data_IF_461561916826
#
_entry.id   IF_461561916826
#
_cell.length_a   1.000
_cell.length_b   1.000
_cell.length_c   1.000
_cell.angle_alpha   90.00
_cell.angle_beta   90.00
_cell.angle_gamma   90.00
#
_symmetry.space_group_name_H-M   'P 1'
#
loop_
_entity.id
_entity.type
_entity.pdbx_description
1 polymer ?
#
# COMPACT_ATOMS: atom_id res chain seq x y z
N UNK A 1 15.77 -11.57 -7.97
CA UNK A 1 15.10 -10.22 -7.46
C UNK A 1 14.57 -9.00 -7.59
N UNK A 2 13.19 -8.54 -6.60
CA UNK A 2 12.72 -8.09 -6.66
C UNK A 2 13.36 -6.04 -6.66
N UNK A 3 13.14 -5.22 -7.63
CA UNK A 3 13.74 -3.89 -7.24
C UNK A 3 12.28 -2.72 -7.98
N UNK A 4 12.65 -1.95 -7.01
CA UNK A 4 11.74 -0.61 -6.97
C UNK A 4 12.28 0.29 -7.75
N UNK A 5 12.10 0.89 -9.18
CA UNK A 5 11.89 2.37 -9.41
C UNK A 5 10.53 3.08 -9.40
N UNK A 6 10.93 3.82 -7.92
CA UNK A 6 9.90 4.83 -8.33
C UNK A 6 10.15 6.51 -9.10
N UNK A 7 9.96 6.27 -10.17
CA UNK A 7 10.30 7.43 -11.22
C UNK A 7 9.33 8.91 -10.82
N UNK A 8 8.17 8.52 -10.14
CA UNK A 8 7.42 10.06 -9.72
C UNK A 8 6.85 9.29 -8.47
N UNK A 9 6.29 9.88 -7.84
CA UNK A 9 5.43 10.04 -6.29
C UNK A 9 5.11 11.34 -5.56
N UNK A 10 3.77 11.58 -5.74
CA UNK A 10 3.18 12.99 -5.34
C UNK A 10 1.66 13.43 -6.02
N UNK A 11 1.27 13.77 -5.62
CA UNK A 11 -0.14 15.09 -6.13
C UNK A 11 -0.05 15.21 -7.85
N UNK A 12 1.53 15.49 -8.63
CA UNK A 12 1.39 15.80 -9.72
C UNK A 12 1.49 14.78 -10.53
N UNK A 13 1.48 13.79 -9.85
CA UNK A 13 1.80 12.41 -11.07
C UNK A 13 2.56 11.48 -10.78
N UNK A 14 2.02 9.74 -10.30
CA UNK A 14 2.61 8.98 -10.14
C UNK A 14 2.81 7.63 -11.29
N UNK A 15 4.22 7.22 -10.75
CA UNK A 15 4.74 6.11 -11.99
C UNK A 15 5.38 5.50 -11.04
N UNK A 16 5.66 4.20 -10.77
CA UNK A 16 6.52 2.84 -10.29
C UNK A 16 6.84 2.03 -11.51
N UNK A 17 8.08 1.21 -11.71
CA UNK A 17 7.95 0.27 -12.04
C UNK A 17 8.84 -1.08 -11.08
N UNK A 18 8.17 -2.22 -11.28
CA UNK A 18 8.70 -3.07 -10.25
C UNK A 18 9.88 -4.13 -11.26
N UNK A 19 10.73 -4.31 -11.11
CA UNK A 19 11.45 -5.14 -12.39
C UNK A 19 12.04 -6.52 -11.07
N UNK A 20 11.83 -7.62 -12.45
CA UNK A 20 12.43 -8.98 -11.69
C UNK A 20 14.42 -8.42 -12.12
N UNK A 21 15.04 -8.33 -11.36
CA UNK A 21 16.42 -7.64 -11.67
C UNK A 21 17.60 -8.66 -12.34
N UNK A 22 16.73 -10.28 -12.05
CA UNK A 22 17.75 -11.34 -12.94
C UNK A 22 16.82 -11.45 -14.66
N UNK A 23 15.73 -11.22 -14.68
CA UNK A 23 15.27 -11.37 -16.09
C UNK A 23 15.08 -9.92 -16.85
N UNK A 24 15.40 -8.89 -16.07
CA UNK A 24 14.62 -7.65 -16.30
C UNK A 24 13.36 -6.95 -17.16
N UNK A 25 12.52 -8.31 -16.75
CA UNK A 25 11.37 -8.15 -16.88
C UNK A 25 10.63 -7.27 -15.73
N UNK A 26 9.20 -6.31 -16.33
CA UNK A 26 9.01 -5.11 -15.45
C UNK A 26 7.40 -4.76 -15.74
N UNK A 27 7.16 -4.43 -14.84
CA UNK A 27 5.49 -4.03 -14.34
C UNK A 27 5.47 -2.67 -14.49
N UNK A 28 5.01 -1.59 -14.80
CA UNK A 28 4.69 -0.31 -14.10
C UNK A 28 3.22 -0.29 -13.67
N UNK A 29 3.50 0.30 -12.51
CA UNK A 29 2.44 1.08 -11.24
C UNK A 29 2.15 1.80 -12.03
N UNK A 30 0.66 2.60 -12.27
CA UNK A 30 0.10 3.64 -12.55
C UNK A 30 1.00 4.36 -14.06
N UNK A 31 0.63 5.65 -14.57
CA UNK A 31 1.34 6.30 -15.12
C UNK A 31 1.00 8.18 -15.07
N UNK A 32 1.08 8.78 -14.57
CA UNK A 32 0.58 10.00 -13.89
C UNK A 32 1.52 11.16 -14.50
N UNK A 33 2.35 10.97 -15.48
CA UNK A 33 3.54 11.70 -15.67
C UNK A 33 3.59 11.74 -17.41
N UNK A 34 3.48 12.78 -17.87
CA UNK A 34 4.11 13.01 -19.31
C UNK A 34 5.09 11.74 -20.05
N UNK A 35 5.14 11.70 -21.46
CA UNK A 35 6.09 10.15 -21.81
C UNK A 35 7.23 11.15 -21.75
N UNK A 36 7.55 12.36 -22.01
CA UNK A 36 8.99 12.99 -21.87
C UNK A 36 9.48 12.63 -20.30
N UNK A 37 8.48 13.13 -19.26
CA UNK A 37 9.16 12.61 -17.76
C UNK A 37 9.55 11.14 -17.86
N UNK A 38 8.71 10.72 -18.26
CA UNK A 38 8.77 9.12 -17.88
C UNK A 38 9.92 8.48 -18.71
N UNK A 39 10.00 8.93 -19.82
CA UNK A 39 11.00 8.58 -20.18
C UNK A 39 12.85 9.06 -19.87
N UNK A 40 12.23 10.28 -19.53
CA UNK A 40 13.60 10.54 -18.95
C UNK A 40 13.78 10.09 -17.17
N UNK A 41 12.91 9.72 -16.56
CA UNK A 41 13.31 9.26 -15.14
C UNK A 41 13.95 7.80 -15.83
N UNK A 42 13.37 7.50 -16.45
CA UNK A 42 13.78 6.00 -16.68
C UNK A 42 15.03 5.65 -16.80
N UNK A 43 15.55 6.64 -17.73
CA UNK A 43 17.02 6.73 -18.08
C UNK A 43 17.72 7.58 -16.58
N UNK A 44 16.81 8.49 -16.13
CA UNK A 44 17.68 8.47 -14.63
C UNK A 44 17.50 6.93 -13.74
N UNK A 45 16.75 6.55 -13.54
CA UNK A 45 16.95 4.95 -12.57
C UNK A 45 17.70 3.52 -13.24
N UNK A 46 18.32 4.02 -14.71
CA UNK A 46 19.17 3.32 -15.41
C UNK A 46 18.24 2.10 -16.11
N UNK A 47 16.53 2.19 -16.04
CA UNK A 47 16.07 1.42 -16.12
C UNK A 47 15.62 1.53 -17.99
N UNK A 48 15.14 0.33 -18.38
CA UNK A 48 14.83 0.00 -19.88
C UNK A 48 12.89 0.15 -20.42
N UNK A 49 12.87 1.36 -20.36
CA UNK A 49 11.46 1.02 -20.65
C UNK A 49 10.34 -0.19 -21.81
N UNK A 50 11.39 -0.83 -22.60
CA UNK A 50 10.65 -1.28 -23.47
C UNK A 50 10.93 -2.79 -22.73
N UNK A 51 11.21 -3.02 -21.52
CA UNK A 51 11.22 -4.22 -20.11
C UNK A 51 9.79 -4.22 -19.57
N UNK A 52 9.08 -3.50 -20.05
CA UNK A 52 7.65 -2.94 -19.39
C UNK A 52 6.83 -4.17 -20.67
N UNK A 53 6.10 -5.06 -19.65
CA UNK A 53 5.69 -6.39 -20.26
C UNK A 53 3.65 -6.07 -19.70
N UNK A 54 3.91 -5.20 -18.55
CA UNK A 54 1.99 -5.28 -17.69
C UNK A 54 2.06 -3.45 -17.15
N UNK A 55 1.22 -2.79 -17.22
CA UNK A 55 0.78 -1.65 -16.64
C UNK A 55 -0.24 -2.09 -15.65
N UNK A 56 -0.22 -2.00 -14.25
CA UNK A 56 -1.17 -2.11 -12.90
C UNK A 56 -1.72 -0.63 -12.64
N UNK A 57 -2.82 -0.66 -12.72
CA UNK A 57 -3.50 0.70 -12.36
C UNK A 57 -4.04 0.71 -10.83
N UNK A 58 -4.00 1.15 -9.96
CA UNK A 58 -4.40 1.56 -9.05
C UNK A 58 -5.70 2.07 -8.80
N UNK A 59 -5.95 3.11 -9.23
CA UNK A 59 -7.49 3.45 -9.11
C UNK A 59 -7.40 4.84 -10.35
N UNK A 60 -8.70 4.80 -10.07
CA UNK A 60 -9.06 6.45 -11.22
C UNK A 60 -8.52 7.75 -11.74
N UNK A 61 -7.90 8.02 -10.61
CA UNK A 61 -7.80 9.24 -10.52
C UNK A 61 -6.70 10.22 -11.51
N UNK A 62 -6.92 11.28 -11.85
CA UNK A 62 -5.73 11.59 -13.12
C UNK A 62 -4.10 11.81 -12.83
N UNK A 63 -3.78 11.99 -11.70
CA UNK A 63 -2.67 12.10 -11.11
C UNK A 63 -1.99 10.55 -11.22
N UNK A 64 -2.69 9.69 -11.44
CA UNK A 64 -2.20 8.35 -11.70
C UNK A 64 -2.34 7.70 -13.30
N UNK A 65 -3.11 8.25 -13.98
CA UNK A 65 -3.98 8.13 -15.42
C UNK A 65 -3.01 8.80 -16.49
N UNK A 66 -3.26 10.10 -16.13
CA UNK A 66 -3.29 11.20 -17.16
C UNK A 66 -2.11 11.08 -18.21
N UNK A 67 -1.24 10.05 -18.24
CA UNK A 67 0.04 9.65 -18.37
C UNK A 67 -0.11 8.75 -19.59
N UNK A 68 -0.95 7.69 -19.30
CA UNK A 68 -1.29 6.06 -19.75
C UNK A 68 -1.06 5.99 -21.34
N UNK A 69 -1.89 7.21 -21.77
CA UNK A 69 -2.51 6.99 -23.29
C UNK A 69 -0.86 7.36 -24.36
N UNK A 70 -0.42 8.55 -23.64
CA UNK A 70 1.13 8.82 -24.43
C UNK A 70 2.06 8.09 -24.28
N UNK A 71 2.30 7.27 -23.04
CA UNK A 71 3.48 6.35 -22.92
C UNK A 71 3.12 5.12 -23.72
N UNK A 72 1.81 4.87 -22.97
CA UNK A 72 1.46 3.53 -24.35
C UNK A 72 1.77 3.61 -25.78
N UNK A 73 1.16 4.78 -26.30
CA UNK A 73 1.77 4.94 -27.87
C UNK A 73 3.08 5.05 -28.00
N UNK A 74 3.54 5.35 -26.99
CA UNK A 74 5.08 5.82 -27.01
C UNK A 74 5.76 4.67 -26.98
N UNK A 75 5.62 4.23 -26.21
CA UNK A 75 6.48 2.38 -26.06
C UNK A 75 6.29 1.51 -27.72
N UNK A 76 4.58 1.65 -27.97
CA UNK A 76 4.09 0.83 -28.96
C UNK A 76 5.19 1.35 -30.18
N UNK A 77 5.70 2.76 -30.36
CA UNK A 77 6.31 3.29 -31.82
C UNK A 77 7.13 2.82 -31.18
N UNK A 78 8.09 2.52 -29.97
CA UNK A 78 9.65 1.42 -29.83
C UNK A 78 9.31 0.14 -29.93
N UNK A 79 7.94 -0.42 -30.36
CA UNK A 79 8.48 -1.82 -30.13
C UNK A 79 7.78 -3.02 -29.03
N UNK A 80 7.48 -2.06 -28.07
CA UNK A 80 6.80 -2.36 -26.64
C UNK A 80 5.55 -2.26 -26.45
N UNK A 81 4.39 -3.21 -26.12
CA UNK A 81 2.86 -3.42 -26.44
C UNK A 81 2.89 -3.85 -25.10
N UNK A 82 3.41 -3.43 -23.82
CA UNK A 82 2.17 -3.78 -22.37
C UNK A 82 0.86 -3.77 -22.75
N UNK A 83 0.36 -4.87 -22.13
CA UNK A 83 -1.16 -5.29 -21.33
C UNK A 83 -1.31 -4.25 -20.00
N UNK A 84 -2.42 -3.93 -20.40
CA UNK A 84 -3.03 -2.90 -19.58
C UNK A 84 -3.82 -4.22 -18.16
N UNK A 85 -3.51 -3.83 -17.12
CA UNK A 85 -4.47 -4.86 -16.04
C UNK A 85 -5.06 -3.49 -15.05
N UNK A 86 -6.45 -3.41 -14.87
CA UNK A 86 -7.08 -2.66 -14.17
C UNK A 86 -9.04 -3.30 -13.68
N UNK A 87 -9.38 -2.85 -12.65
CA UNK A 87 -10.61 -3.22 -12.31
C UNK A 87 -11.51 -2.67 -13.09
N UNK A 88 -12.98 -3.66 -13.27
CA UNK A 88 -13.49 -2.68 -14.69
C UNK A 88 -14.17 -1.91 -13.62
N UNK A 89 -14.37 -1.49 -12.70
CA UNK A 89 -15.27 -0.21 -12.19
C UNK A 89 -13.89 1.25 -12.11
N UNK A 90 -12.94 0.66 -12.24
CA UNK A 90 -11.73 1.95 -12.44
C UNK A 90 -11.72 2.27 -13.88
N UNK A 91 -11.94 1.43 -14.96
CA UNK A 91 -11.44 1.45 -16.35
C UNK A 91 -12.54 2.48 -16.49
N UNK A 92 -13.94 1.96 -15.72
CA UNK A 92 -15.38 2.75 -16.42
C UNK A 92 -15.31 4.11 -15.98
N UNK A 93 -14.46 4.45 -14.96
CA UNK A 93 -14.49 5.66 -14.06
C UNK A 93 -13.61 6.46 -15.24
N UNK A 94 -12.69 6.35 -15.55
CA UNK A 94 -11.48 7.11 -15.85
C UNK A 94 -11.43 7.13 -17.42
N UNK A 95 -11.73 8.15 -17.81
CA UNK A 95 -11.65 8.90 -18.80
C UNK A 95 -10.30 8.89 -20.13
N UNK A 96 -9.35 8.81 -18.67
CA UNK A 96 -7.62 8.49 -19.42
C UNK A 96 -7.50 7.20 -19.86
N UNK A 97 -7.94 6.31 -18.87
CA UNK A 97 -7.67 4.66 -19.11
C UNK A 97 -8.59 4.44 -20.37
N UNK A 98 -10.11 4.64 -20.69
CA UNK A 98 -10.75 4.94 -22.13
C UNK A 98 -10.41 5.41 -22.78
N UNK A 99 -9.97 6.59 -23.51
CA UNK A 99 -8.95 7.24 -24.60
C UNK A 99 -7.94 6.16 -24.95
N UNK A 100 -6.53 5.95 -23.58
CA UNK A 100 -5.54 5.11 -23.78
C UNK A 100 -5.71 3.83 -24.63
N UNK A 101 -6.89 3.03 -23.91
CA UNK A 101 -7.09 1.70 -24.99
C UNK A 101 -8.18 1.73 -25.92
N UNK A 102 -8.55 2.65 -26.38
CA UNK A 102 -9.20 2.69 -27.45
C UNK A 102 -8.72 3.58 -28.73
N UNK A 103 -7.28 4.45 -27.99
CA UNK A 103 -6.22 4.67 -28.80
C UNK A 103 -5.08 3.67 -29.64
N UNK A 104 -5.29 2.35 -28.97
CA UNK A 104 -4.36 1.70 -29.23
C UNK A 104 -5.22 0.32 -29.67
N UNK A 105 -6.34 0.32 -29.59
CA UNK A 105 -7.34 -0.89 -30.21
C UNK A 105 -7.11 -2.37 -29.08
N UNK A 106 -7.00 -1.43 -27.56
CA UNK A 106 -6.77 -2.50 -26.45
C UNK A 106 -7.69 -2.59 -25.65
N UNK A 107 -8.02 -3.41 -24.71
CA UNK A 107 -8.75 -3.76 -23.41
C UNK A 107 -7.64 -4.12 -22.49
N UNK A 108 -8.35 -3.69 -21.02
CA UNK A 108 -7.92 -3.77 -20.24
C UNK A 108 -7.97 -5.19 -19.71
N UNK A 109 -7.13 -5.88 -19.03
CA UNK A 109 -7.32 -7.42 -18.52
C UNK A 109 -7.94 -6.83 -17.42
N UNK A 110 -9.12 -7.71 -16.49
CA UNK A 110 -9.94 -7.18 -15.08
C UNK A 110 -8.95 -8.38 -14.17
N UNK A 111 -8.94 -7.12 -13.12
CA UNK A 111 -8.75 -8.00 -11.71
C UNK A 111 -9.39 -7.45 -10.30
N UNK A 112 -9.65 -7.79 -9.54
CA UNK A 112 -9.93 -7.67 -8.43
C UNK A 112 -9.48 -8.23 -7.07
N UNK A 113 -9.31 -7.87 -6.01
CA UNK A 113 -8.97 -8.17 -4.73
C UNK A 113 -8.84 -9.83 -4.43
N UNK A 114 -9.28 -10.65 -5.22
CA UNK A 114 -9.35 -11.88 -5.37
C UNK A 114 -8.39 -12.81 -5.98
N UNK A 115 -8.00 -11.87 -7.09
CA UNK A 115 -7.18 -12.01 -8.38
C UNK A 115 -5.66 -12.31 -7.68
N UNK A 116 -5.18 -13.76 -8.56
CA UNK A 116 -3.77 -14.17 -8.38
C UNK A 116 -3.10 -14.03 -9.73
N UNK A 117 -2.29 -12.98 -10.04
CA UNK A 117 -1.69 -12.62 -10.99
C UNK A 117 -0.46 -13.16 -11.40
N UNK A 118 0.31 -14.12 -12.32
CA UNK A 118 1.86 -13.96 -12.70
C UNK A 118 2.30 -13.07 -14.23
N UNK A 119 2.43 -11.95 -13.73
CA UNK A 119 2.84 -11.13 -15.04
C UNK A 119 4.27 -10.80 -15.03
N UNK A 120 5.01 -11.25 -16.15
CA UNK A 120 6.08 -10.58 -16.23
C UNK A 120 7.40 -11.45 -15.41
N UNK A 121 7.08 -12.86 -14.98
CA UNK A 121 7.42 -13.74 -14.62
C UNK A 121 7.69 -13.38 -12.80
N UNK A 122 6.69 -12.27 -12.22
CA UNK A 122 6.18 -11.97 -11.10
C UNK A 122 4.55 -12.35 -10.66
N UNK A 123 4.79 -12.80 -9.65
CA UNK A 123 3.31 -13.05 -8.96
C UNK A 123 2.64 -11.44 -8.23
N UNK A 124 1.55 -11.39 -8.35
CA UNK A 124 0.90 -10.07 -8.03
C UNK A 124 -0.60 -10.67 -7.25
N UNK A 125 -0.97 -9.73 -6.40
CA UNK A 125 -1.36 -10.29 -5.22
C UNK A 125 -2.28 -8.55 -5.21
N UNK A 126 -3.02 -8.03 -5.76
CA UNK A 126 -4.06 -6.80 -5.12
C UNK A 126 -4.59 -6.75 -4.26
N UNK A 127 -4.85 -6.07 -3.56
CA UNK A 127 -5.39 -5.78 -2.24
C UNK A 127 -5.91 -4.37 -1.68
N UNK A 128 -7.45 -4.26 -1.52
CA UNK A 128 -7.96 -2.92 -1.63
C UNK A 128 -7.32 -2.28 -0.41
N UNK A 129 -7.15 -1.36 -1.20
CA UNK A 129 -6.96 0.46 0.08
C UNK A 129 -8.24 1.13 0.29
N UNK A 130 -8.12 2.16 0.94
CA UNK A 130 -9.42 2.80 1.16
C UNK A 130 -9.30 4.48 1.05
N UNK A 131 -9.81 4.58 -0.22
CA UNK A 131 -9.43 5.94 -0.73
C UNK A 131 -10.82 6.85 -1.23
N UNK A 132 -10.92 7.75 -1.65
CA UNK A 132 -12.39 8.22 -2.40
C UNK A 132 -11.98 8.45 -4.15
N UNK A 133 -11.73 6.99 -4.43
CA UNK A 133 -11.91 6.30 -5.31
C UNK A 133 -12.77 5.24 -5.67
N UNK A 134 -13.53 4.56 -7.09
CA UNK A 134 -14.86 3.79 -7.16
C UNK A 134 -13.76 2.66 -6.41
N UNK A 135 -12.48 2.45 -6.58
CA UNK A 135 -11.85 1.17 -6.34
C UNK A 135 -10.22 1.46 -6.01
N UNK A 136 -9.71 1.44 -5.20
CA UNK A 136 -8.64 1.62 -4.91
C UNK A 136 -7.77 0.71 -4.64
N UNK A 137 -6.41 0.25 -5.41
CA UNK A 137 -5.38 -0.95 -4.92
C UNK A 137 -3.81 -1.00 -4.34
N UNK A 138 -3.58 -1.78 -3.60
CA UNK A 138 -2.31 -1.75 -3.58
C UNK A 138 -1.55 -3.44 -4.07
N UNK A 139 -0.54 -3.38 -3.96
CA UNK A 139 0.17 -4.82 -4.80
C UNK A 139 0.90 -5.36 -3.92
N UNK A 140 0.87 -6.40 -3.51
CA UNK A 140 2.10 -7.44 -3.02
C UNK A 140 2.50 -8.29 -4.34
N UNK A 141 3.98 -7.71 -4.60
CA UNK A 141 4.59 -8.56 -5.71
C UNK A 141 5.70 -9.74 -4.97
N UNK A 142 5.79 -10.64 -5.88
CA UNK A 142 6.52 -12.29 -5.14
C UNK A 142 7.43 -12.29 -6.71
N UNK A 143 8.68 -12.73 -6.72
CA UNK A 143 9.37 -13.51 -7.60
C UNK A 143 8.67 -14.81 -7.62
N UNK A 144 8.07 -15.46 -8.90
CA UNK A 144 7.75 -16.59 -9.32
C UNK A 144 8.74 -17.93 -9.10
N UNK A 145 8.28 -18.71 -8.41
CA UNK A 145 9.01 -19.59 -7.88
C UNK A 145 9.28 -20.60 -9.37
N UNK A 146 10.59 -20.76 -10.17
CA UNK A 146 10.25 -21.79 -11.18
C UNK A 146 9.64 -22.53 -11.23
N UNK A 147 8.89 -23.05 -10.51
CA UNK A 147 7.83 -24.43 -10.52
C UNK A 147 6.92 -23.57 -11.80
N UNK A 148 7.04 -24.15 -13.28
CA UNK A 148 5.57 -24.54 -13.76
C UNK A 148 5.38 -25.40 -13.72
N UNK A 149 3.78 -25.03 -12.96
CA UNK A 149 3.04 -26.06 -13.12
C UNK A 149 2.71 -27.16 -11.62
N UNK A 150 2.52 -26.28 -10.51
CA UNK A 150 1.73 -26.95 -9.39
C UNK A 150 1.17 -26.16 -9.14
N UNK A 151 -0.19 -26.80 -9.20
CA UNK A 151 -1.35 -26.33 -8.90
C UNK A 151 -1.38 -25.78 -7.24
N UNK A 152 -1.18 -24.96 -7.05
CA UNK A 152 -1.48 -24.28 -5.39
C UNK A 152 -2.47 -24.66 -4.50
N UNK A 153 -2.43 -26.55 -3.71
CA UNK A 153 -2.88 -26.70 -2.70
C UNK A 153 -3.40 -26.04 -1.62
N UNK A 154 -4.69 -26.48 -1.31
CA UNK A 154 -5.78 -25.29 -0.65
C UNK A 154 -4.86 -24.75 0.50
N UNK A 155 -4.93 -23.11 0.20
CA UNK A 155 -4.09 -22.24 1.39
C UNK A 155 -4.38 -22.84 2.68
N UNK A 156 -2.89 -22.17 3.32
CA UNK A 156 -2.71 -22.62 4.54
C UNK A 156 -3.91 -22.17 5.56
N UNK A 157 -3.84 -22.58 7.22
CA UNK A 157 -4.53 -21.81 7.87
C UNK A 157 -4.80 -20.54 7.97
N UNK A 158 -3.47 -19.98 8.43
CA UNK A 158 -3.51 -18.31 8.63
C UNK A 158 -4.23 -17.72 6.87
N UNK A 159 -4.27 -18.16 5.70
CA UNK A 159 -4.65 -17.70 4.13
C UNK A 159 -6.13 -17.80 4.33
N UNK A 160 -6.73 -18.78 5.00
CA UNK A 160 -7.67 -19.25 6.14
C UNK A 160 -8.97 -17.69 6.50
N UNK A 161 -7.79 -17.53 7.48
CA UNK A 161 -8.59 -16.36 8.56
C UNK A 161 -8.48 -14.89 7.68
N UNK A 162 -7.61 -15.12 6.72
CA UNK A 162 -7.44 -13.14 5.94
C UNK A 162 -9.16 -13.48 5.35
N UNK A 163 -9.13 -14.70 4.39
CA UNK A 163 -10.57 -15.10 3.96
C UNK A 163 -11.71 -15.18 4.75
N UNK A 164 -11.64 -15.80 5.47
CA UNK A 164 -12.89 -15.31 7.21
C UNK A 164 -13.22 -13.83 6.80
N UNK A 165 -11.93 -13.34 7.66
CA UNK A 165 -12.37 -12.03 8.06
C UNK A 165 -12.73 -10.61 7.09
N UNK A 166 -12.45 -11.19 5.57
CA UNK A 166 -13.02 -10.57 4.98
C UNK A 166 -14.66 -10.50 4.08
N UNK A 167 -14.68 -11.95 4.53
CA UNK A 167 -16.55 -12.18 4.17
C UNK A 167 -17.06 -11.84 5.61
N UNK A 168 -16.42 -11.60 6.39
CA UNK A 168 -17.19 -11.33 7.49
C UNK A 168 -16.91 -9.54 7.23
N UNK A 169 -16.62 -9.11 7.16
CA UNK A 169 -16.07 -7.61 6.63
C UNK A 169 -17.35 -7.38 5.47
N UNK A 170 -17.66 -8.12 4.53
CA UNK A 170 -18.39 -8.14 3.17
C UNK A 170 -20.38 -8.36 4.15
N UNK A 171 -20.04 -9.27 4.91
CA UNK A 171 -21.14 -9.16 5.68
C UNK A 171 -21.67 -8.48 6.22
N UNK A 172 -20.90 -7.64 7.37
CA UNK A 172 -21.52 -6.50 8.29
C UNK A 172 -21.94 -5.30 7.30
N UNK A 173 -21.33 -5.36 6.11
CA UNK A 173 -22.04 -3.96 5.20
C UNK A 173 -22.99 -3.93 4.50
N UNK A 174 -23.33 -5.36 4.31
CA UNK A 174 -24.68 -5.28 3.61
C UNK A 174 -25.92 -5.61 4.62
N UNK A 175 -25.93 -5.07 6.06
CA UNK A 175 -27.24 -5.58 7.01
C UNK A 175 -27.27 -4.49 7.93
N UNK A 176 -26.89 -3.08 7.72
CA UNK A 176 -27.09 -1.94 8.30
C UNK A 176 -28.20 -1.53 7.85
N UNK A 177 -29.39 -1.89 7.58
CA UNK A 177 -30.85 -1.50 7.36
C UNK A 177 -31.62 -1.18 8.56
N UNK A 178 -31.06 -0.16 9.45
CA UNK A 178 -31.84 0.37 10.76
C UNK A 178 -32.08 1.57 10.54
N UNK A 179 -33.17 1.79 10.70
CA UNK A 179 -34.07 2.99 10.29
C UNK A 179 -33.32 4.40 11.59
N UNK A 180 -33.10 5.11 10.61
CA UNK A 180 -32.63 6.59 11.05
C UNK A 180 -33.32 7.08 13.10
N UNK A 181 -32.68 7.35 13.78
CA UNK A 181 -33.21 7.30 14.94
C UNK A 181 -32.52 9.12 14.75
N UNK A 182 -33.95 9.58 14.73
CA UNK A 182 -33.96 11.05 14.46
C UNK A 182 -33.79 11.51 15.99
N UNK A 183 -32.96 11.69 16.41
CA UNK A 183 -32.37 12.97 17.98
C UNK A 183 -32.67 14.51 17.33
N UNK A 184 -33.54 15.43 18.23
CA UNK A 184 -33.75 16.86 17.71
C UNK A 184 -32.77 17.60 17.92
N UNK A 185 -31.88 18.60 17.11
CA UNK A 185 -31.11 19.53 17.78
C UNK A 185 -32.08 20.59 18.37
N UNK A 186 -31.08 20.67 19.50
CA UNK A 186 -31.16 22.03 20.24
C UNK A 186 -30.00 22.89 20.46
N UNK A 187 -29.92 24.13 20.13
CA UNK A 187 -28.76 24.69 20.31
C UNK A 187 -27.58 25.08 20.38
N UNK A 188 -27.10 26.15 19.83
CA UNK A 188 -25.85 26.62 19.26
C UNK A 188 -24.95 26.93 20.79
N UNK A 189 -23.93 26.15 20.68
CA UNK A 189 -22.44 26.34 21.42
C UNK A 189 -21.32 25.83 21.00
N UNK A 190 -20.43 26.88 20.27
CA UNK A 190 -18.67 26.63 20.66
C UNK A 190 -18.10 25.53 19.98
N UNK A 191 -17.58 26.05 19.01
CA UNK A 191 -16.32 25.58 18.53
C UNK A 191 -15.25 25.44 19.92
N UNK A 192 -15.47 23.95 19.50
CA UNK A 192 -13.80 23.03 20.42
C UNK A 192 -13.70 21.96 19.92
N UNK A 193 -13.62 21.58 19.15
CA UNK A 193 -12.44 20.02 18.75
C UNK A 193 -12.35 19.80 17.39
N UNK A 194 -11.39 20.38 16.87
CA UNK A 194 -10.09 19.67 16.11
C UNK A 194 -9.67 18.65 17.61
N UNK A 195 -10.30 17.08 17.09
CA UNK A 195 -9.47 15.85 17.68
C UNK A 195 -8.22 16.43 17.04
N UNK A 196 -7.48 16.14 17.99
CA UNK A 196 -5.84 16.17 17.58
C UNK A 196 -6.11 14.40 17.80
N UNK A 197 -5.19 14.24 16.59
CA UNK A 197 -5.13 12.45 16.44
C UNK A 197 -4.59 12.16 17.76
N UNK A 198 -5.00 11.54 18.53
CA UNK A 198 -4.81 10.90 20.01
C UNK A 198 -3.15 10.20 19.85
N UNK A 199 -2.27 10.94 20.21
CA UNK A 199 -0.68 10.25 20.22
C UNK A 199 -0.83 8.81 20.43
N UNK A 200 -1.86 8.48 21.39
CA UNK A 200 -1.95 7.46 22.34
C UNK A 200 -2.15 6.82 21.66
N UNK A 201 -2.41 6.35 20.09
CA UNK A 201 -3.18 5.08 19.55
C UNK A 201 -2.26 4.14 19.13
N UNK A 202 -0.72 4.29 19.25
CA UNK A 202 0.55 3.70 19.49
C UNK A 202 1.39 3.60 20.69
N UNK A 203 0.37 3.62 21.89
CA UNK A 203 0.98 3.44 23.28
C UNK A 203 -0.40 2.11 23.78
N UNK A 204 -1.24 1.84 23.28
CA UNK A 204 -1.96 1.07 23.95
C UNK A 204 -1.95 -0.61 23.19
N UNK A 205 -1.15 -0.49 22.59
CA UNK A 205 -0.92 -1.97 22.76
C UNK A 205 0.19 -2.25 23.78
N UNK A 206 -0.93 -2.90 24.87
CA UNK A 206 0.40 -2.60 26.36
C UNK A 206 0.44 -3.60 26.70
N UNK A 207 2.28 -3.40 27.28
CA UNK A 207 2.59 -4.31 27.84
C UNK A 207 2.63 -3.79 29.15
N UNK A 208 1.66 -5.10 30.10
CA UNK A 208 1.83 -4.70 31.34
C UNK A 208 2.54 -4.92 32.45
N UNK A 209 3.69 -3.70 33.01
CA UNK A 209 4.77 -4.12 34.01
C UNK A 209 3.94 -4.00 35.16
N UNK A 210 4.24 -5.37 36.02
CA UNK A 210 3.46 -5.71 37.43
C UNK A 210 4.15 -5.04 38.25
N UNK A 211 3.68 -3.53 39.24
CA UNK A 211 4.22 -4.02 40.90
C UNK A 211 2.86 -3.77 41.42
N UNK A 212 2.69 -4.44 42.54
CA UNK A 212 2.03 -4.43 43.95
C UNK A 212 0.45 -4.92 44.07
N UNK A 213 0.83 -6.01 44.90
CA UNK A 213 -0.08 -6.95 45.64
C UNK A 213 -0.28 -6.24 46.71
N UNK A 214 -2.00 -6.33 47.50
CA UNK A 214 -1.54 -7.31 48.71
C UNK A 214 -2.88 -8.63 48.81
N UNK A 215 -2.49 -9.71 49.19
CA UNK A 215 -2.70 -10.78 49.29
C UNK A 215 -4.10 -11.48 49.50
N UNK A 216 -5.23 -12.06 49.28
CA UNK A 216 -5.95 -12.79 49.97
C UNK A 216 -6.09 -14.11 49.16
N UNK A 217 -5.73 -15.47 50.19
CA UNK A 217 -6.17 -16.71 50.03
C UNK A 217 -7.93 -16.55 49.38
N UNK A 218 -7.70 -18.04 48.27
CA UNK A 218 -8.54 -19.56 48.52
C UNK A 218 -8.54 -20.11 47.53
N UNK A 219 -8.06 -21.22 47.44
CA UNK A 219 -9.34 -22.43 46.89
C UNK A 219 -8.15 -22.77 45.54
N UNK A 220 -7.60 -23.89 45.42
CA UNK A 220 -7.07 -25.30 44.79
C UNK A 220 -8.22 -25.22 43.75
N UNK A 221 -8.17 -25.37 42.76
CA UNK A 221 -8.74 -26.07 41.29
C UNK A 221 -7.70 -26.45 40.41
N UNK A 222 -7.56 -27.60 40.57
CA UNK A 222 -6.35 -28.25 39.83
C UNK A 222 -6.76 -28.61 38.15
N UNK A 223 -5.99 -27.90 37.53
CA UNK A 223 -6.28 -27.78 35.62
C UNK A 223 -5.07 -28.10 35.18
N UNK A 224 -5.27 -29.45 34.66
CA UNK A 224 -4.55 -29.85 34.08
C UNK A 224 -3.14 -29.12 32.72
N UNK A 225 -2.20 -29.00 32.84
CA UNK A 225 -1.03 -28.52 31.85
C UNK A 225 -1.29 -29.40 30.31
N UNK A 226 -1.88 -28.94 29.14
CA UNK A 226 -1.95 -29.06 28.23
C UNK A 226 -0.93 -29.11 27.45
N UNK A 227 0.46 -29.07 27.49
CA UNK A 227 1.65 -29.15 26.26
C UNK A 227 1.40 -27.92 25.88
N UNK A 228 2.77 -27.36 26.17
CA UNK A 228 3.33 -26.49 25.44
C UNK A 228 4.70 -27.09 24.84
N UNK A 229 4.16 -27.58 23.42
CA UNK A 229 4.89 -28.44 22.19
C UNK A 229 4.32 -28.32 20.87
N UNK A 230 5.04 -27.24 20.71
CA UNK A 230 5.14 -27.22 19.22
C UNK A 230 5.44 -26.09 18.21
N UNK A 231 6.70 -25.39 19.13
CA UNK A 231 7.56 -24.34 18.33
C UNK A 231 8.84 -25.49 17.76
N UNK A 232 7.79 -26.26 16.80
CA UNK A 232 9.06 -26.52 15.87
C UNK A 232 9.33 -25.88 15.08
N UNK A 233 10.75 -25.27 14.81
CA UNK A 233 11.48 -24.78 14.14
C UNK A 233 11.45 -25.25 13.09
N UNK A 234 10.51 -24.49 11.47
CA UNK A 234 10.54 -25.03 10.59
C UNK A 234 11.69 -24.76 9.73
N UNK A 235 12.56 -25.02 10.07
CA UNK A 235 13.93 -25.28 9.42
C UNK A 235 13.67 -25.83 7.88
N UNK A 236 12.92 -25.04 6.94
CA UNK A 236 12.56 -25.43 5.68
C UNK A 236 13.85 -24.34 4.84
N UNK A 237 14.93 -25.48 4.34
CA UNK A 237 14.77 -24.33 2.57
C UNK A 237 14.21 -23.91 1.78
N UNK A 238 13.58 -22.63 2.41
CA UNK A 238 12.08 -22.52 1.68
C UNK A 238 12.80 -21.53 0.35
N UNK A 239 12.59 -21.94 -0.53
CA UNK A 239 12.81 -20.86 -1.86
C UNK A 239 12.45 -19.41 -0.99
N UNK A 240 13.23 -18.83 -0.85
CA UNK A 240 13.31 -17.35 -0.52
C UNK A 240 12.25 -16.54 -1.33
N UNK A 241 11.49 -16.37 -1.65
CA UNK A 241 10.66 -15.82 -2.63
C UNK A 241 10.52 -14.16 -2.11
N UNK A 242 11.61 -13.59 -2.82
CA UNK A 242 11.45 -11.96 -2.77
C UNK A 242 10.41 -11.68 -2.93
N UNK A 243 9.80 -10.29 -1.81
CA UNK A 243 8.38 -9.62 -1.92
C UNK A 243 8.57 -8.86 -1.61
N UNK A 244 7.99 -7.83 -2.38
CA UNK A 244 7.75 -6.23 -2.86
C UNK A 244 6.28 -6.08 -2.22
N UNK A 245 5.85 -5.13 -1.29
CA UNK A 245 4.63 -4.67 -1.10
C UNK A 245 4.80 -3.03 -1.30
N UNK A 246 3.55 -2.50 -2.00
CA UNK A 246 3.41 -1.40 -2.42
C UNK A 246 1.97 -0.84 -2.28
N UNK A 247 1.85 0.31 -1.62
CA UNK A 247 0.62 0.99 -0.95
C UNK A 247 0.58 2.29 -0.99
N UNK A 248 -0.16 2.67 -1.80
CA UNK A 248 -0.51 4.33 -1.67
C UNK A 248 -1.96 4.97 -2.13
N UNK A 249 -2.25 6.00 -1.57
CA UNK A 249 -3.46 6.74 -1.67
C UNK A 249 -4.62 5.62 -0.74
N UNK A 250 -4.15 6.10 0.53
CA UNK A 250 -5.57 5.17 1.41
C UNK A 250 -4.97 6.22 2.75
N UNK A 251 -6.21 6.44 3.36
CA UNK A 251 -6.50 7.35 4.37
C UNK A 251 -6.55 6.48 6.01
N UNK A 252 -6.53 5.08 5.35
CA UNK A 252 -6.24 4.02 6.97
C UNK A 252 -5.62 2.77 6.20
N UNK A 253 -4.67 2.46 6.29
CA UNK A 253 -4.69 1.09 6.63
C UNK A 253 -5.39 -0.37 7.16
N UNK A 254 -6.17 -0.95 6.04
CA UNK A 254 -7.15 -1.99 5.85
C UNK A 254 -6.65 -3.25 6.75
N UNK A 255 -6.99 -3.90 7.49
CA UNK A 255 -6.90 -5.39 7.72
C UNK A 255 -5.94 -6.25 7.11
N UNK A 256 -6.86 -6.39 5.71
CA UNK A 256 -6.04 -6.93 4.45
C UNK A 256 -5.05 -6.26 3.56
N UNK A 257 -4.96 -5.14 3.85
CA UNK A 257 -3.67 -4.51 3.10
C UNK A 257 -2.64 -5.21 4.08
N UNK A 258 -2.54 -4.66 5.75
CA UNK A 258 -1.81 -5.27 6.73
C UNK A 258 -1.11 -6.51 6.35
N UNK A 259 -2.37 -7.54 6.17
CA UNK A 259 -1.36 -8.80 6.02
C UNK A 259 -0.90 -9.04 4.80
N UNK A 260 -0.85 -8.34 3.41
CA UNK A 260 -0.35 -8.49 1.83
C UNK A 260 0.91 -7.78 2.32
N UNK A 261 0.97 -6.74 3.49
CA UNK A 261 2.15 -6.22 3.76
C UNK A 261 3.58 -6.90 4.24
N UNK A 262 2.60 -7.86 5.20
CA UNK A 262 3.65 -8.54 5.85
C UNK A 262 4.97 -9.71 5.17
N UNK A 263 5.88 -9.37 5.59
CA UNK A 263 7.06 -10.00 5.10
C UNK A 263 7.56 -9.83 4.12
N UNK A 264 7.90 -8.57 3.89
CA UNK A 264 8.43 -7.89 2.44
C UNK A 264 9.72 -7.30 2.64
N UNK A 265 10.59 -7.72 1.89
CA UNK A 265 11.92 -7.39 1.84
C UNK A 265 12.05 -5.92 1.58
N UNK A 266 11.36 -5.49 0.56
CA UNK A 266 10.74 -3.96 0.02
C UNK A 266 9.56 -3.40 0.42
N UNK A 267 9.50 -2.43 1.24
CA UNK A 267 8.18 -1.99 1.67
C UNK A 267 7.86 -0.50 1.25
N UNK A 268 6.92 -0.05 0.44
CA UNK A 268 6.25 1.39 -0.20
C UNK A 268 5.55 1.73 0.13
N UNK A 269 5.00 2.30 0.91
CA UNK A 269 3.77 2.48 1.95
C UNK A 269 3.80 4.37 1.78
N UNK A 270 2.81 5.10 2.10
CA UNK A 270 2.31 6.21 1.62
C UNK A 270 3.05 6.79 3.34
N UNK A 271 3.77 8.63 2.64
CA UNK A 271 3.44 9.40 3.76
C UNK A 271 3.17 10.44 3.16
N UNK A 272 2.14 10.61 2.94
CA UNK A 272 1.64 12.00 2.69
C UNK A 272 1.29 13.44 3.12
N UNK A 273 1.16 13.73 4.53
CA UNK A 273 1.24 14.86 5.09
C UNK A 273 1.84 15.09 6.29
N UNK A 274 2.61 15.97 6.63
CA UNK A 274 2.42 16.11 8.37
C UNK A 274 1.41 17.24 8.78
N UNK A 275 0.92 16.41 10.04
CA UNK A 275 -0.31 17.06 10.64
C UNK A 275 -0.45 18.13 10.67
N UNK A 276 0.30 18.48 11.41
CA UNK A 276 0.51 20.67 11.15
C UNK A 276 0.93 21.32 10.42
N UNK A 277 1.55 20.86 9.38
CA UNK A 277 1.56 21.51 8.32
C UNK A 277 0.13 21.20 7.41
N UNK A 278 -0.70 19.93 7.33
CA UNK A 278 -1.93 20.26 6.70
C UNK A 278 -2.55 21.26 7.22
N UNK A 279 -2.90 21.32 8.99
CA UNK A 279 -3.66 21.78 9.54
C UNK A 279 -3.63 23.46 9.20
N UNK A 280 -2.29 23.66 9.00
CA UNK A 280 -1.96 25.35 8.50
C UNK A 280 -1.78 25.55 7.07
N UNK A 281 -2.54 24.19 5.95
CA UNK A 281 -1.58 24.75 4.55
C UNK A 281 -3.18 25.50 4.14
N UNK A 282 -2.52 25.59 2.60
CA UNK A 282 -3.69 26.38 1.72
C UNK A 282 -4.60 26.14 1.71
N UNK A 283 -5.46 24.90 1.98
CA UNK A 283 -6.36 24.38 1.43
C UNK A 283 -7.73 24.72 2.34
N UNK A 284 -8.92 24.92 1.98
CA UNK A 284 -9.78 24.68 2.39
C UNK A 284 -10.35 23.79 3.54
N UNK A 285 -11.22 24.03 4.71
CA UNK A 285 -11.27 22.93 5.76
C UNK A 285 -12.32 21.81 5.17
N UNK A 286 -12.87 21.94 4.44
CA UNK A 286 -13.62 20.68 3.07
C UNK A 286 -12.15 20.18 2.77
N UNK A 287 -11.28 20.69 2.42
CA UNK A 287 -10.22 19.60 1.92
C UNK A 287 -9.15 19.33 2.40
N UNK A 288 -9.00 20.05 3.73
CA UNK A 288 -8.45 19.48 4.57
C UNK A 288 -9.08 18.51 5.59
N UNK A 289 -10.52 18.31 5.68
CA UNK A 289 -11.07 17.58 6.56
C UNK A 289 -11.06 15.79 5.91
N UNK A 290 -11.11 15.96 4.22
CA UNK A 290 -10.87 15.18 3.18
C UNK A 290 -9.85 14.46 3.02
N UNK A 291 -8.29 15.43 3.15
CA UNK A 291 -7.41 14.83 3.19
C UNK A 291 -6.99 13.89 4.45
N UNK A 292 -6.76 14.30 5.94
CA UNK A 292 -7.18 13.39 6.87
C UNK A 292 -8.15 12.54 7.39
N UNK A 293 -9.05 12.45 6.44
CA UNK A 293 -10.31 11.33 6.48
C UNK A 293 -9.56 10.19 6.60
N UNK A 294 -10.58 8.47 6.77
CA UNK A 294 -10.04 7.25 6.54
C UNK A 294 -10.43 7.22 5.17
N UNK A 295 -10.80 8.16 4.08
CA UNK A 295 -10.59 7.88 2.69
C UNK A 295 -9.57 8.63 1.85
N UNK A 296 -9.08 9.45 2.78
CA UNK A 296 -8.10 10.48 2.11
C UNK A 296 -6.77 9.73 2.01
N UNK A 297 -5.61 10.31 3.28
CA UNK A 297 -4.16 10.03 2.40
C UNK A 297 -3.56 9.88 4.22
N UNK A 298 -2.42 8.50 4.45
CA UNK A 298 -2.08 8.79 5.58
C UNK A 298 -1.05 9.65 6.24
N UNK A 299 -1.01 10.39 6.70
CA UNK A 299 -0.06 11.40 7.61
C UNK A 299 1.20 10.53 7.72
N UNK A 300 2.40 11.22 7.54
CA UNK A 300 3.41 10.52 8.18
C UNK A 300 3.50 9.65 9.52
N UNK A 301 3.11 10.30 10.48
CA UNK A 301 3.09 9.25 11.81
C UNK A 301 2.10 8.21 11.71
N UNK A 302 0.83 8.20 10.63
CA UNK A 302 0.39 6.91 10.49
C UNK A 302 0.89 6.02 9.48
N UNK A 303 1.72 6.62 8.44
CA UNK A 303 2.85 5.56 7.61
C UNK A 303 3.67 4.83 8.38
N UNK A 304 4.35 5.72 9.86
CA UNK A 304 5.45 5.32 10.29
C UNK A 304 5.07 4.65 11.62
N UNK A 305 3.41 4.40 12.00
CA UNK A 305 2.97 3.68 12.91
C UNK A 305 3.08 1.77 12.00
N UNK A 306 2.27 2.26 10.76
CA UNK A 306 2.41 1.13 10.15
C UNK A 306 3.56 0.53 9.78
N UNK A 307 4.43 1.06 9.35
CA UNK A 307 5.96 0.49 9.47
C UNK A 307 6.28 -0.32 10.47
N UNK A 308 6.18 0.47 11.66
CA UNK A 308 6.75 -0.50 13.29
C UNK A 308 5.40 -1.96 12.85
N UNK A 309 4.53 -1.65 12.81
CA UNK A 309 3.60 -2.95 12.82
C UNK A 309 4.09 -4.15 11.67
N UNK A 310 4.54 -3.66 10.27
CA UNK A 310 5.64 -4.68 9.99
C UNK A 310 6.90 -4.78 9.93
N UNK A 311 7.84 -4.36 11.12
CA UNK A 311 9.30 -4.98 10.96
C UNK A 311 8.99 -6.21 11.38
N UNK A 312 9.94 -6.76 10.52
CA UNK A 312 10.67 -8.44 10.75
C UNK A 312 12.20 -8.07 10.21
N UNK A 313 12.93 -9.05 10.62
CA UNK A 313 14.45 -9.51 10.08
C UNK A 313 14.96 -9.71 8.87
N UNK A 314 13.78 -9.65 7.52
CA UNK A 314 14.12 -9.59 6.32
C UNK A 314 13.73 -8.29 5.45
N UNK A 315 13.45 -7.52 6.70
CA UNK A 315 12.90 -5.74 5.94
C UNK A 315 14.00 -5.41 5.66
N UNK A 316 14.31 -4.57 4.33
CA UNK A 316 15.87 -4.09 4.10
C UNK A 316 15.72 -2.72 3.62
N UNK A 317 14.06 -2.84 2.72
CA UNK A 317 14.05 -1.23 2.84
C UNK A 317 12.39 -0.43 3.19
N UNK A 318 12.46 0.99 2.95
CA UNK A 318 11.21 1.34 3.21
C UNK A 318 11.32 2.35 2.12
N UNK A 319 9.96 2.39 1.81
CA UNK A 319 10.09 3.92 1.03
C UNK A 319 8.96 4.63 0.89
N UNK A 320 8.87 5.79 1.59
CA UNK A 320 7.90 6.90 1.91
C UNK A 320 7.18 7.27 0.50
N UNK A 321 5.89 7.38 0.04
CA UNK A 321 5.10 7.27 -1.23
C UNK A 321 4.31 8.58 -0.85
N UNK A 322 3.82 9.00 -2.25
CA UNK A 322 2.53 10.33 -2.69
C UNK A 322 3.00 11.34 -1.43
N UNK A 323 4.26 11.72 -0.83
CA UNK A 323 4.43 12.96 -0.65
C UNK A 323 4.02 14.22 -1.36
N UNK A 324 2.99 15.02 -0.69
CA UNK A 324 2.49 16.40 -0.71
C UNK A 324 3.32 17.55 -0.69
N UNK A 325 3.40 17.97 -2.12
CA UNK A 325 4.36 19.57 -2.12
C UNK A 325 3.87 20.62 -1.16
N UNK A 326 2.50 20.47 -0.81
CA UNK A 326 2.14 21.57 -0.16
C UNK A 326 1.69 21.68 1.26
N UNK A 327 1.34 20.42 1.90
CA UNK A 327 1.76 20.05 3.00
C UNK A 327 2.41 19.05 3.93
N UNK A 328 3.75 19.04 2.87
CA UNK A 328 4.54 18.02 3.77
C UNK A 328 6.04 18.38 2.97
N UNK A 329 7.24 17.82 3.24
CA UNK A 329 8.85 18.18 2.89
C UNK A 329 9.00 16.83 2.51
N UNK A 330 10.08 16.26 1.88
CA UNK A 330 10.40 14.85 1.78
C UNK A 330 11.35 14.55 2.53
N UNK A 331 12.18 15.20 3.64
CA UNK A 331 12.38 14.93 4.73
C UNK A 331 11.75 14.67 5.75
N UNK A 332 10.32 15.03 5.94
CA UNK A 332 10.12 14.61 7.54
C UNK A 332 9.20 13.30 7.48
N UNK A 333 9.05 12.56 6.18
CA UNK A 333 8.36 10.87 6.12
C UNK A 333 9.16 10.15 6.24
N UNK A 334 10.52 10.33 5.69
CA UNK A 334 11.72 9.72 5.46
C UNK A 334 12.71 9.69 7.27
N UNK A 335 12.17 10.97 7.62
CA UNK A 335 12.23 11.13 9.47
C UNK A 335 11.54 10.30 10.32
N UNK A 336 10.42 10.13 10.03
CA UNK A 336 9.39 9.41 10.72
C UNK A 336 10.25 7.99 10.41
N UNK A 337 9.96 7.39 9.09
CA UNK A 337 10.65 6.02 8.93
C UNK A 337 11.80 5.79 9.73
N UNK A 338 12.70 6.78 9.49
CA UNK A 338 13.95 6.50 10.31
C UNK A 338 14.27 6.38 12.01
N UNK A 339 13.27 6.88 12.62
CA UNK A 339 12.95 7.21 13.70
C UNK A 339 12.22 5.83 13.96
N UNK A 340 11.47 5.39 13.58
CA UNK A 340 11.19 3.84 13.77
C UNK A 340 12.05 3.15 14.32
N UNK A 341 13.02 3.24 12.84
CA UNK A 341 13.81 1.86 12.40
C UNK A 341 14.66 2.15 13.71
N UNK A 342 15.15 3.24 13.70
CA UNK A 342 15.92 3.79 15.30
C UNK A 342 15.67 2.89 16.70
N UNK A 343 14.48 3.18 17.39
CA UNK A 343 13.37 2.60 18.35
C UNK A 343 13.66 1.69 18.24
N UNK A 344 13.28 0.76 17.25
CA UNK A 344 13.00 -0.84 17.17
C UNK A 344 14.47 -1.67 16.91
N UNK A 345 15.48 -0.69 16.65
CA UNK A 345 17.07 -1.21 16.52
C UNK A 345 16.97 -1.97 15.53
N UNK A 346 16.15 -1.40 14.25
CA UNK A 346 16.23 -2.56 12.97
C UNK A 346 17.46 -1.73 11.54
N UNK A 347 17.10 -2.90 10.81
CA UNK A 347 19.19 -2.47 10.06
C UNK A 347 18.18 -2.15 8.83
N UNK A 348 16.66 -1.82 8.61
CA UNK A 348 16.25 -1.79 6.98
C UNK A 348 16.46 0.12 7.12
N UNK A 349 16.85 0.44 6.07
CA UNK A 349 16.92 1.71 5.02
C UNK A 349 15.61 2.53 4.96
N UNK A 350 15.29 3.86 5.12
CA UNK A 350 14.25 4.18 4.69
C UNK A 350 14.37 5.27 3.53
N UNK A 351 13.89 5.34 2.74
CA UNK A 351 13.86 6.39 0.96
C UNK A 351 12.62 6.84 1.41
N UNK A 352 12.65 8.11 0.28
CA UNK A 352 11.27 8.85 0.15
C UNK A 352 11.37 8.77 -1.51
N UNK A 353 10.18 8.50 -2.52
CA UNK A 353 10.13 9.01 -3.53
C UNK A 353 9.47 10.20 -3.79
N UNK A 354 10.04 11.02 -4.92
CA UNK A 354 10.15 12.20 -5.49
C UNK A 354 9.27 12.37 -6.43
N UNK A 355 8.69 13.75 -6.52
CA UNK A 355 7.89 14.06 -7.71
C UNK A 355 8.54 14.32 -8.58
N UNK A 356 9.98 14.76 -8.59
CA UNK A 356 10.61 15.35 -9.71
C UNK A 356 11.69 14.64 -9.69
N UNK A 357 11.81 13.43 -9.62
CA UNK A 357 13.33 12.79 -9.81
C UNK A 357 12.83 11.04 -9.87
N UNK A 358 13.60 10.85 -10.39
CA UNK A 358 13.49 8.80 -10.06
C UNK A 358 14.47 8.57 -8.41
N UNK A 359 13.94 6.73 -8.01
CA UNK A 359 15.39 6.55 -7.24
C UNK A 359 14.87 5.33 -7.81
N UNK A 360 15.75 4.18 -7.10
CA UNK A 360 16.08 2.71 -7.22
C UNK A 360 16.14 2.37 -5.98
N UNK A 361 15.01 1.01 -5.90
CA UNK A 361 15.54 0.53 -4.21
C UNK A 361 15.32 -0.83 -4.92
N UNK A 362 16.45 -1.56 -3.93
CA UNK A 362 17.29 -2.75 -4.42
C UNK A 362 16.76 -3.40 -3.13
#
# INVERSE_FOLDING_TARGET
MLRLHVLASGSHGNASVVEDAETGRALLIDCGISKKAFLQRCSEAGFDPLRIEGVLVTHEHTDHTKGLGVVLRGLAKMGAHPQVFADPSVVRASRDIADALASLDAQARPFDDSSELTLAGIDVFPFLTSHDAVASYGFRFETSSGEVGRERGPLNAHERIADECGRNARASIARDDSPACTIPMRGADRLTAFGAGNPDICDNIGFASQDNAPSARIGAATATCVDAAAATCIDAAAATHDVLGFMTDTGIVTSAAHVHLQGCRILAIEGNHDLHMLEKGPYPYSVIARIGSDRGHLSNEQGACELRSLLHNGLERVVALHVSQNTNTYDLPKRAFQKVLFQERHDARADVGFQERAITVE
#
